data_IF_079522101673
#
_entry.id   IF_079522101673
#
_cell.length_a   1.000
_cell.length_b   1.000
_cell.length_c   1.000
_cell.angle_alpha   90.00
_cell.angle_beta   90.00
_cell.angle_gamma   90.00
#
_symmetry.space_group_name_H-M   'P 1'
#
loop_
_entity.id
_entity.type
_entity.pdbx_description
1 polymer ?
#
# COMPACT_ATOMS: atom_id res chain seq x y z
N UNK A 1 -88.17 -41.40 7.94
CA UNK A 1 -88.04 -39.89 7.46
C UNK A 1 -86.82 -38.99 8.39
N UNK A 2 -85.75 -39.52 8.26
CA UNK A 2 -84.74 -38.24 9.02
C UNK A 2 -83.25 -38.52 8.50
N UNK A 3 -82.99 -37.00 8.08
CA UNK A 3 -82.07 -36.38 7.00
C UNK A 3 -80.72 -36.36 8.23
N UNK A 4 -79.65 -36.68 8.15
CA UNK A 4 -78.30 -36.51 8.73
C UNK A 4 -76.87 -35.84 7.82
N UNK A 5 -77.30 -34.62 8.22
CA UNK A 5 -76.30 -33.58 7.79
C UNK A 5 -74.92 -33.68 7.90
N UNK A 6 -73.99 -34.49 7.38
CA UNK A 6 -72.69 -34.61 7.34
C UNK A 6 -71.79 -33.05 7.60
N UNK A 7 -71.28 -32.67 8.74
CA UNK A 7 -70.66 -31.49 8.55
C UNK A 7 -69.10 -32.02 7.94
N UNK A 8 -68.60 -31.54 6.97
CA UNK A 8 -67.14 -31.96 6.56
C UNK A 8 -66.29 -30.72 7.30
N UNK A 9 -65.20 -31.16 8.42
CA UNK A 9 -64.80 -30.11 8.59
C UNK A 9 -63.24 -30.16 7.84
N UNK A 10 -63.62 -28.57 6.48
CA UNK A 10 -62.18 -29.01 5.92
C UNK A 10 -60.99 -27.99 6.42
N UNK A 11 -59.45 -29.28 7.22
CA UNK A 11 -58.30 -28.43 7.41
C UNK A 11 -57.78 -28.12 6.06
N UNK A 12 -57.62 -26.27 6.66
CA UNK A 12 -56.63 -25.57 5.58
C UNK A 12 -55.02 -25.54 6.64
N UNK A 13 -54.52 -26.61 5.80
CA UNK A 13 -52.93 -26.50 5.95
C UNK A 13 -52.47 -25.56 5.00
N UNK A 14 -51.94 -23.83 5.96
CA UNK A 14 -51.07 -23.08 5.81
C UNK A 14 -49.74 -23.63 5.60
N UNK A 15 -49.21 -23.99 4.21
CA UNK A 15 -47.92 -24.19 3.98
C UNK A 15 -47.05 -22.86 3.56
N UNK A 16 -46.38 -22.50 4.56
CA UNK A 16 -45.26 -21.55 5.07
C UNK A 16 -44.22 -22.24 4.17
N UNK A 17 -43.90 -21.73 2.68
CA UNK A 17 -43.17 -21.30 2.17
C UNK A 17 -42.30 -20.27 1.93
N UNK A 18 -41.11 -20.67 3.68
CA UNK A 18 -39.81 -19.80 3.68
C UNK A 18 -39.16 -19.23 2.63
N UNK A 19 -39.24 -18.16 1.82
CA UNK A 19 -38.34 -18.02 0.88
C UNK A 19 -37.03 -17.79 1.56
N UNK A 20 -36.31 -18.75 1.60
CA UNK A 20 -34.84 -18.84 1.70
C UNK A 20 -34.07 -18.08 0.91
N UNK A 21 -33.92 -16.36 0.97
CA UNK A 21 -33.29 -15.84 0.40
C UNK A 21 -31.61 -15.85 0.36
N UNK A 22 -31.15 -16.21 -1.12
CA UNK A 22 -29.68 -16.51 -1.32
C UNK A 22 -29.02 -15.20 -0.29
N UNK A 23 -28.22 -15.60 0.44
CA UNK A 23 -27.16 -14.78 1.30
C UNK A 23 -26.12 -14.27 0.10
N UNK A 24 -25.75 -13.02 0.22
CA UNK A 24 -25.06 -12.64 -1.24
C UNK A 24 -23.39 -13.21 -0.45
N UNK A 25 -23.07 -14.66 -1.12
CA UNK A 25 -21.57 -15.08 -1.23
C UNK A 25 -20.94 -13.60 -1.05
N UNK A 26 -20.31 -13.29 0.50
CA UNK A 26 -19.01 -12.28 0.70
C UNK A 26 -17.90 -12.68 0.11
N UNK A 27 -17.31 -12.25 -1.12
CA UNK A 27 -16.13 -12.38 -2.09
C UNK A 27 -15.16 -11.91 -0.53
N UNK A 28 -14.75 -13.16 -0.25
CA UNK A 28 -13.41 -12.89 0.95
C UNK A 28 -12.78 -11.71 -0.01
N UNK A 29 -12.67 -10.82 0.86
CA UNK A 29 -12.03 -9.54 0.68
C UNK A 29 -10.11 -9.61 1.60
N UNK A 30 -9.30 -9.22 0.34
CA UNK A 30 -7.85 -9.52 1.01
C UNK A 30 -8.20 -7.54 1.81
N UNK A 31 -7.49 -8.10 3.39
CA UNK A 31 -7.69 -6.82 4.12
C UNK A 31 -5.73 -6.70 3.98
N UNK A 32 -5.29 -5.48 5.39
CA UNK A 32 -3.84 -5.35 5.52
C UNK A 32 -3.98 -4.98 7.09
N UNK A 33 -2.73 -5.51 7.57
CA UNK A 33 -1.52 -5.25 8.79
C UNK A 33 -0.84 -4.22 8.28
N UNK A 34 -0.47 -3.01 9.51
CA UNK A 34 0.25 -2.59 9.24
C UNK A 34 1.70 -3.31 10.05
N UNK A 35 2.99 -3.00 9.52
CA UNK A 35 4.01 -3.25 9.33
C UNK A 35 5.21 -2.19 9.96
N UNK A 36 6.13 -2.60 10.81
CA UNK A 36 7.49 -2.18 10.93
C UNK A 36 8.68 -1.65 9.76
N UNK A 37 8.01 -0.80 9.44
CA UNK A 37 8.67 0.14 8.18
C UNK A 37 10.25 -0.08 8.00
N UNK A 38 10.93 -0.18 9.54
CA UNK A 38 12.24 -0.20 9.56
C UNK A 38 13.33 -1.53 9.06
N UNK A 39 11.87 -2.63 9.55
CA UNK A 39 12.38 -4.14 9.43
C UNK A 39 12.53 -4.12 7.37
N UNK A 40 12.16 -3.09 6.92
CA UNK A 40 12.01 -3.47 4.99
C UNK A 40 12.54 -2.14 4.53
N UNK A 41 13.56 -3.16 3.71
CA UNK A 41 14.29 -1.74 2.61
C UNK A 41 13.56 -2.08 1.09
N UNK A 42 12.81 -1.09 0.42
CA UNK A 42 12.81 -1.04 -0.87
C UNK A 42 14.03 -0.74 -1.95
N UNK A 43 14.33 -1.55 -2.89
CA UNK A 43 15.65 -0.93 -3.62
C UNK A 43 15.32 -1.39 -4.77
N UNK A 44 15.77 -0.41 -6.40
CA UNK A 44 16.69 -0.31 -7.03
C UNK A 44 17.26 -1.34 -7.74
N UNK A 45 17.20 -2.69 -7.92
CA UNK A 45 18.11 -3.62 -8.48
C UNK A 45 18.61 -3.02 -10.00
N UNK A 46 20.13 -2.89 -10.30
CA UNK A 46 20.42 -2.78 -11.64
C UNK A 46 20.68 -4.08 -12.38
N UNK A 47 20.10 -3.86 -13.58
CA UNK A 47 20.02 -4.98 -14.52
C UNK A 47 21.12 -5.63 -15.44
N UNK A 48 22.28 -6.33 -15.67
CA UNK A 48 22.49 -6.35 -16.66
C UNK A 48 22.80 -5.47 -17.86
N UNK A 49 22.09 -5.78 -18.55
CA UNK A 49 21.40 -5.34 -19.59
C UNK A 49 20.60 -3.89 -19.79
N UNK A 50 20.89 -3.25 -18.70
CA UNK A 50 20.10 -1.81 -18.99
C UNK A 50 18.91 -2.09 -17.77
N UNK A 51 18.74 -0.57 -17.13
CA UNK A 51 17.49 -0.79 -16.69
C UNK A 51 17.82 -0.59 -15.28
N UNK A 52 16.25 -0.94 -14.20
CA UNK A 52 16.10 -1.54 -12.75
C UNK A 52 14.95 -2.48 -12.79
N UNK A 53 15.22 -3.43 -11.43
CA UNK A 53 14.07 -4.51 -11.34
C UNK A 53 13.73 -3.65 -10.02
N UNK A 54 12.27 -3.44 -8.98
CA UNK A 54 12.11 -3.24 -8.00
C UNK A 54 12.49 -4.77 -7.05
N UNK A 55 13.27 -4.80 -5.97
CA UNK A 55 13.30 -5.51 -4.79
C UNK A 55 13.25 -5.20 -3.51
N UNK A 56 11.84 -5.89 -3.18
CA UNK A 56 11.63 -5.43 -1.32
C UNK A 56 12.15 -6.77 -0.37
N UNK A 57 13.34 -6.26 0.73
CA UNK A 57 13.41 -7.14 1.69
C UNK A 57 13.01 -6.87 2.86
N UNK A 58 12.85 -7.98 3.92
CA UNK A 58 12.50 -7.81 5.25
C UNK A 58 12.91 -8.35 6.04
N UNK A 59 13.68 -7.85 7.04
CA UNK A 59 14.33 -8.45 8.39
C UNK A 59 13.70 -9.31 8.99
N UNK A 60 13.38 -10.55 8.97
CA UNK A 60 12.41 -10.92 9.93
C UNK A 60 12.99 -11.57 11.29
N UNK A 61 13.82 -12.41 10.94
CA UNK A 61 14.79 -12.09 12.45
C UNK A 61 16.16 -11.91 12.53
N UNK A 62 16.43 -11.00 13.83
CA UNK A 62 17.62 -10.36 14.09
C UNK A 62 19.13 -10.76 14.24
N UNK A 63 19.53 -12.24 13.76
CA UNK A 63 20.07 -13.17 13.98
C UNK A 63 21.66 -12.40 12.75
N UNK A 64 21.18 -12.04 11.50
CA UNK A 64 22.07 -11.23 10.77
C UNK A 64 21.42 -10.59 9.57
N UNK A 65 22.24 -9.23 10.06
CA UNK A 65 21.52 -8.31 8.58
C UNK A 65 21.15 -9.22 7.30
N UNK A 66 20.04 -8.56 6.58
CA UNK A 66 19.93 -8.66 5.33
C UNK A 66 20.09 -7.88 4.37
N UNK A 67 20.64 -6.52 4.88
CA UNK A 67 21.52 -5.70 4.09
C UNK A 67 22.42 -4.64 5.02
N UNK A 68 22.94 -3.68 4.02
CA UNK A 68 23.68 -2.71 5.24
C UNK A 68 23.64 -1.67 3.93
N UNK A 69 23.26 -0.04 4.46
CA UNK A 69 23.39 0.76 3.93
C UNK A 69 24.74 1.90 3.75
N UNK A 70 24.65 2.36 2.88
CA UNK A 70 26.11 3.75 2.81
C UNK A 70 25.46 4.65 1.97
N UNK A 71 26.08 6.45 2.25
CA UNK A 71 25.67 7.13 1.67
C UNK A 71 24.40 7.56 1.98
N UNK A 72 23.68 9.24 1.25
CA UNK A 72 22.99 9.69 1.76
C UNK A 72 21.74 9.95 0.92
N UNK A 73 22.52 10.45 -0.41
CA UNK A 73 21.87 10.69 -1.71
C UNK A 73 22.70 10.39 -2.89
N UNK A 74 22.76 9.16 -3.39
CA UNK A 74 21.73 8.15 -2.68
C UNK A 74 22.31 6.86 -1.78
N UNK A 75 21.17 6.67 -1.12
CA UNK A 75 21.95 5.56 0.00
C UNK A 75 21.78 4.40 -0.74
N UNK A 76 23.15 3.81 -0.93
CA UNK A 76 23.26 2.30 -1.59
C UNK A 76 23.06 1.16 -0.63
N UNK A 77 22.42 0.51 -1.43
CA UNK A 77 22.57 -0.72 -0.59
C UNK A 77 23.61 -2.36 -0.55
N UNK A 78 23.74 -2.93 0.21
CA UNK A 78 24.41 -3.80 -0.15
C UNK A 78 23.57 -5.11 0.29
N UNK A 79 23.37 -5.92 -0.55
CA UNK A 79 22.22 -7.24 -0.53
C UNK A 79 22.91 -8.29 0.64
N UNK A 80 23.31 -8.43 1.59
CA UNK A 80 23.98 -9.20 2.27
C UNK A 80 23.53 -10.89 2.39
N UNK A 81 22.07 -10.69 2.44
CA UNK A 81 21.11 -11.81 2.14
C UNK A 81 21.60 -12.56 1.00
N UNK A 82 22.33 -12.69 0.13
CA UNK A 82 23.12 -13.13 -1.13
C UNK A 82 24.50 -13.71 -0.60
N UNK A 83 24.76 -13.85 0.81
CA UNK A 83 26.24 -14.06 1.20
C UNK A 83 26.08 -15.36 1.81
N UNK A 84 24.67 -15.60 2.67
CA UNK A 84 24.33 -16.87 3.39
C UNK A 84 23.18 -17.29 3.00
N UNK A 85 22.95 -18.51 3.97
CA UNK A 85 21.42 -18.92 3.77
C UNK A 85 20.53 -18.51 4.81
N UNK A 86 19.53 -17.71 4.01
CA UNK A 86 18.71 -16.50 4.58
C UNK A 86 17.35 -16.61 4.85
N UNK A 87 16.94 -18.58 4.72
CA UNK A 87 16.06 -19.02 5.03
C UNK A 87 15.87 -18.54 6.40
N UNK A 88 14.12 -17.92 6.44
CA UNK A 88 13.78 -17.79 8.21
C UNK A 88 14.37 -16.72 8.69
N UNK A 89 15.24 -15.89 7.96
CA UNK A 89 16.05 -14.60 8.34
C UNK A 89 15.64 -13.34 7.33
N UNK A 90 15.68 -13.64 6.34
CA UNK A 90 14.96 -12.63 5.34
C UNK A 90 13.60 -12.92 4.54
N UNK A 91 12.90 -11.85 4.65
CA UNK A 91 12.31 -12.14 3.15
C UNK A 91 12.66 -11.69 2.17
N UNK A 92 12.10 -11.68 0.78
CA UNK A 92 12.32 -10.85 -0.52
C UNK A 92 10.54 -10.98 -1.24
N UNK A 93 10.68 -10.15 -2.05
CA UNK A 93 9.44 -10.28 -2.88
C UNK A 93 9.91 -9.43 -3.74
N UNK A 94 9.62 -10.16 -5.08
CA UNK A 94 11.15 -9.56 -6.30
C UNK A 94 9.51 -9.36 -7.76
N UNK A 95 8.40 -9.71 -7.40
CA UNK A 95 7.21 -9.46 -8.80
C UNK A 95 5.99 -9.49 -8.25
N UNK A 96 4.59 -9.18 -9.07
CA UNK A 96 3.83 -8.80 -8.66
C UNK A 96 3.09 -9.72 -7.81
N UNK A 97 3.21 -11.12 -7.66
CA UNK A 97 3.28 -12.25 -6.43
C UNK A 97 3.28 -11.52 -5.24
N UNK A 98 4.58 -11.38 -5.03
CA UNK A 98 5.11 -10.83 -3.56
C UNK A 98 4.78 -9.22 -3.21
N UNK A 99 4.67 -8.20 -4.40
CA UNK A 99 3.91 -7.00 -3.58
C UNK A 99 2.81 -6.86 -4.94
N UNK A 100 1.74 -5.64 -4.14
CA UNK A 100 1.08 -4.71 -5.25
C UNK A 100 0.59 -3.29 -4.40
N UNK A 101 -0.01 -2.86 -5.44
CA UNK A 101 -0.27 -1.59 -4.77
C UNK A 101 -2.06 -1.41 -3.93
N UNK A 102 -2.08 -0.58 -3.05
CA UNK A 102 -3.08 -0.29 -1.70
C UNK A 102 -3.43 1.63 -2.38
N UNK A 103 -4.69 1.02 -2.63
CA UNK A 103 -4.79 2.56 -2.11
C UNK A 103 -6.70 2.32 -1.64
N UNK A 104 -6.80 3.52 -0.71
CA UNK A 104 -8.17 3.31 -0.14
C UNK A 104 -8.60 2.44 0.14
N UNK A 105 -7.82 1.71 1.04
CA UNK A 105 -8.17 0.14 1.16
C UNK A 105 -8.88 -0.94 -0.01
N UNK A 106 -8.59 -0.54 -1.23
CA UNK A 106 -8.67 -1.08 -2.70
C UNK A 106 -7.08 -1.66 -2.57
N UNK A 107 -7.57 -3.06 -3.21
CA UNK A 107 -6.07 -4.14 -3.96
C UNK A 107 -6.06 -3.34 -5.71
N UNK A 108 -4.57 -3.33 -5.82
CA UNK A 108 -4.95 -2.77 -6.89
C UNK A 108 -4.15 -3.34 -7.66
N UNK A 109 -3.49 -4.60 -7.71
CA UNK A 109 -2.79 -5.43 -8.49
C UNK A 109 -2.79 -5.92 -9.81
N UNK A 110 -4.29 -5.96 -10.19
CA UNK A 110 -4.94 -6.21 -11.58
C UNK A 110 -4.72 -5.04 -12.41
N UNK A 111 -4.69 -3.59 -11.76
CA UNK A 111 -5.27 -2.77 -12.49
C UNK A 111 -3.84 -1.82 -12.91
N UNK A 112 -2.78 -1.67 -11.87
CA UNK A 112 -1.36 -1.35 -11.80
C UNK A 112 -0.38 -1.65 -11.51
N UNK A 113 0.65 -1.76 -12.01
CA UNK A 113 1.89 -2.14 -11.76
C UNK A 113 2.75 -1.33 -11.01
N UNK A 114 3.94 -1.74 -9.96
CA UNK A 114 5.19 -0.71 -9.99
C UNK A 114 6.15 -1.32 -10.85
N UNK A 115 6.67 -0.38 -11.79
CA UNK A 115 7.86 0.68 -12.84
C UNK A 115 8.55 0.76 -11.62
N UNK A 116 9.75 1.34 -12.57
CA UNK A 116 10.86 2.12 -11.68
C UNK A 116 11.19 3.13 -13.54
N UNK A 117 10.94 3.99 -13.30
CA UNK A 117 10.80 4.93 -14.20
C UNK A 117 12.76 5.93 -13.75
N UNK A 118 13.24 6.49 -15.01
CA UNK A 118 14.57 7.14 -14.83
C UNK A 118 13.72 8.67 -14.90
N UNK A 119 14.56 9.37 -13.77
CA UNK A 119 13.91 11.31 -13.23
C UNK A 119 15.40 11.79 -13.67
N UNK A 120 15.01 12.76 -13.31
CA UNK A 120 16.04 14.00 -13.28
C UNK A 120 17.26 13.75 -12.32
N UNK A 121 18.40 12.94 -12.85
CA UNK A 121 18.96 12.54 -11.43
C UNK A 121 18.97 11.61 -10.88
N UNK A 122 17.91 10.61 -10.62
CA UNK A 122 17.49 9.75 -9.45
C UNK A 122 16.47 8.99 -9.91
N UNK A 123 16.47 7.59 -9.20
CA UNK A 123 15.21 6.80 -9.79
C UNK A 123 13.82 6.87 -8.77
N UNK A 124 12.78 7.08 -9.92
CA UNK A 124 10.98 7.10 -9.27
C UNK A 124 10.85 5.58 -9.59
N UNK A 125 10.24 5.00 -8.05
CA UNK A 125 9.39 3.98 -7.92
C UNK A 125 7.58 4.73 -8.39
N UNK A 126 7.00 3.82 -9.26
CA UNK A 126 5.93 4.30 -10.27
C UNK A 126 4.61 3.63 -9.88
N UNK A 127 3.52 3.50 -9.85
CA UNK A 127 2.40 3.07 -9.84
C UNK A 127 2.01 3.50 -11.35
N UNK A 128 2.22 2.57 -12.52
CA UNK A 128 1.60 2.70 -13.85
C UNK A 128 -0.10 2.22 -13.63
N UNK A 129 -1.06 2.46 -14.41
CA UNK A 129 -2.35 1.87 -14.69
C UNK A 129 -1.86 1.12 -15.82
N UNK A 130 -2.86 -0.15 -16.39
CA UNK A 130 -2.77 -0.91 -16.83
C UNK A 130 -4.03 -0.22 -18.28
N UNK A 131 -4.37 0.80 -17.73
CA UNK A 131 -6.14 1.18 -18.52
C UNK A 131 -5.83 2.44 -18.38
N UNK A 132 -4.63 3.12 -18.17
CA UNK A 132 -5.05 4.32 -18.58
C UNK A 132 -5.39 5.52 -17.36
N UNK A 133 -5.62 4.84 -16.30
CA UNK A 133 -5.78 5.93 -14.81
C UNK A 133 -4.22 6.68 -14.46
N UNK A 134 -4.64 7.30 -13.05
CA UNK A 134 -3.15 8.02 -12.76
C UNK A 134 -1.94 7.42 -12.67
N UNK A 135 -1.00 8.57 -12.83
CA UNK A 135 0.28 7.64 -12.27
C UNK A 135 0.54 8.54 -11.20
N UNK A 136 0.98 7.49 -10.15
CA UNK A 136 1.91 7.83 -8.53
C UNK A 136 3.02 7.53 -8.20
N UNK A 137 3.53 8.36 -7.79
CA UNK A 137 4.97 8.62 -7.22
C UNK A 137 5.00 8.19 -5.98
N UNK A 138 5.52 6.90 -5.57
CA UNK A 138 5.40 5.71 -4.77
C UNK A 138 6.54 6.04 -3.98
N UNK A 139 7.77 6.93 -4.24
CA UNK A 139 9.37 6.97 -3.45
C UNK A 139 10.20 7.13 -4.71
N UNK A 140 11.59 7.61 -3.92
CA UNK A 140 12.73 8.52 -4.66
C UNK A 140 13.90 7.96 -3.73
N UNK A 141 14.55 7.82 -5.44
CA UNK A 141 16.35 6.95 -4.27
C UNK A 141 16.92 9.02 -4.26
N UNK A 142 16.52 9.59 -4.43
CA UNK A 142 17.07 10.98 -4.21
C UNK A 142 18.39 10.70 -4.62
N UNK A 143 19.11 10.62 -5.57
CA UNK A 143 20.39 10.28 -6.57
C UNK A 143 20.27 9.06 -7.31
N UNK A 144 21.59 8.89 -8.02
CA UNK A 144 21.54 8.25 -9.16
C UNK A 144 23.40 7.80 -8.77
N UNK A 145 23.42 6.54 -8.85
CA UNK A 145 24.82 6.07 -8.76
C UNK A 145 24.29 4.82 -9.71
N UNK A 146 25.84 4.90 -10.55
CA UNK A 146 24.86 3.23 -12.09
C UNK A 146 25.64 2.53 -11.14
N UNK A 147 24.88 1.43 -11.78
CA UNK A 147 25.65 -0.52 -11.31
C UNK A 147 25.40 -0.56 -9.63
N UNK A 148 24.46 -0.11 -8.65
CA UNK A 148 24.60 0.12 -7.64
C UNK A 148 23.68 -0.32 -7.57
N UNK A 149 22.88 -0.59 -6.04
CA UNK A 149 21.44 -1.02 -5.99
C UNK A 149 21.11 0.37 -5.13
N UNK A 150 20.26 0.57 -4.91
CA UNK A 150 20.02 1.90 -4.41
C UNK A 150 18.71 1.79 -4.00
N UNK A 151 18.55 2.30 -2.58
CA UNK A 151 17.13 2.47 -1.67
C UNK A 151 15.98 3.46 -2.07
N UNK A 152 14.56 3.03 -2.09
CA UNK A 152 13.91 4.15 -2.09
C UNK A 152 13.49 4.30 -1.12
N UNK A 153 13.13 6.18 -0.78
CA UNK A 153 12.51 6.54 0.35
C UNK A 153 11.42 6.38 0.02
N UNK A 154 10.23 5.92 0.21
CA UNK A 154 8.58 6.08 0.15
C UNK A 154 8.55 7.55 0.10
N UNK A 155 7.25 8.00 -0.94
CA UNK A 155 6.65 9.43 -0.38
C UNK A 155 5.89 9.40 0.90
N UNK A 156 5.93 10.86 1.53
CA UNK A 156 5.57 10.73 2.93
C UNK A 156 3.84 10.04 3.25
N UNK A 157 3.31 10.09 2.41
CA UNK A 157 1.85 9.24 2.19
C UNK A 157 1.75 7.92 1.80
N UNK A 158 3.17 7.07 1.11
CA UNK A 158 3.09 6.11 1.37
C UNK A 158 3.88 5.19 2.37
N UNK A 159 3.47 3.84 2.86
CA UNK A 159 3.92 3.13 3.26
C UNK A 159 3.83 1.41 3.12
N UNK A 160 4.44 0.79 3.48
CA UNK A 160 4.33 -1.17 3.61
C UNK A 160 3.43 -1.30 4.32
N UNK A 161 2.48 -2.27 3.88
CA UNK A 161 1.53 -2.93 4.81
C UNK A 161 1.84 -4.52 4.31
N UNK A 162 1.39 -5.46 5.26
CA UNK A 162 1.25 -6.79 4.75
C UNK A 162 -0.31 -7.06 4.30
N UNK A 163 -0.68 -7.99 3.33
CA UNK A 163 -2.03 -8.50 2.79
C UNK A 163 -2.51 -9.75 3.99
N UNK A 164 -3.75 -9.38 4.32
CA UNK A 164 -3.78 -10.61 5.45
C UNK A 164 -5.16 -10.91 4.70
N UNK A 165 -5.76 -12.12 4.86
CA UNK A 165 -7.21 -13.11 4.55
C UNK A 165 -7.57 -14.06 5.33
N UNK A 166 -8.56 -13.30 6.18
CA UNK A 166 -9.26 -14.14 7.04
C UNK A 166 -8.41 -14.15 8.90
N UNK A 167 -8.18 -13.58 8.64
CA UNK A 167 -7.14 -12.61 9.92
C UNK A 167 -5.27 -13.20 9.87
N UNK A 168 -5.28 -13.94 9.01
CA UNK A 168 -4.10 -14.26 8.24
C UNK A 168 -3.39 -13.47 7.91
N UNK A 169 -1.71 -13.45 8.39
CA UNK A 169 -0.67 -12.90 7.75
C UNK A 169 -0.22 -12.91 6.75
N UNK A 170 -0.36 -12.64 5.23
CA UNK A 170 0.12 -13.23 3.72
C UNK A 170 1.54 -13.08 3.65
N UNK A 171 2.31 -13.13 2.82
CA UNK A 171 3.74 -13.15 2.62
C UNK A 171 3.80 -11.77 1.54
N UNK A 172 2.89 -11.83 1.01
CA UNK A 172 2.46 -10.36 -0.08
C UNK A 172 2.32 -9.12 0.58
N UNK A 173 3.40 -8.56 0.02
CA UNK A 173 3.98 -6.55 0.53
C UNK A 173 2.63 -5.61 -0.21
N UNK A 174 2.02 -4.82 0.25
CA UNK A 174 1.08 -4.07 -0.31
C UNK A 174 2.03 -2.45 0.13
N UNK A 175 2.73 -1.63 -0.78
CA UNK A 175 2.59 -0.33 -1.05
C UNK A 175 1.55 0.79 -0.71
N UNK A 176 1.27 1.15 0.22
CA UNK A 176 0.06 1.29 0.88
C UNK A 176 -0.43 2.84 0.89
N UNK A 177 -1.33 3.35 0.40
CA UNK A 177 -2.07 4.89 0.91
C UNK A 177 -3.23 4.73 0.82
N UNK A 178 -3.67 5.68 1.80
CA UNK A 178 -4.85 5.59 2.35
C UNK A 178 -5.91 6.29 1.50
N UNK A 179 -5.82 7.34 0.80
CA UNK A 179 -6.61 8.26 0.05
C UNK A 179 -5.74 8.37 -1.75
N UNK A 180 -6.48 8.32 -2.43
CA UNK A 180 -6.51 8.84 -3.70
C UNK A 180 -5.69 10.17 -3.94
N UNK A 181 -6.18 10.91 -3.57
CA UNK A 181 -6.14 12.29 -3.93
C UNK A 181 -3.73 12.68 -3.44
N UNK A 182 -3.98 12.19 -2.19
CA UNK A 182 -2.55 11.33 -1.35
C UNK A 182 -1.74 10.48 -2.84
N UNK A 183 -2.23 9.85 -3.03
CA UNK A 183 -1.60 8.62 -4.12
C UNK A 183 -1.45 9.05 -5.45
N UNK A 184 -2.08 10.36 -5.82
CA UNK A 184 -1.78 10.23 -7.31
C UNK A 184 -1.20 12.15 -7.20
N UNK A 185 -0.85 12.76 -5.82
CA UNK A 185 -0.05 13.90 -5.93
C UNK A 185 -1.12 15.41 -6.07
N UNK A 186 -2.14 15.10 -5.74
CA UNK A 186 -3.11 15.68 -5.68
C UNK A 186 -3.23 16.35 -3.81
N UNK A 187 -2.13 16.54 -3.26
CA UNK A 187 -1.85 17.13 -2.02
C UNK A 187 -1.86 18.16 -2.16
N UNK A 188 -3.51 19.09 -1.08
CA UNK A 188 -3.45 20.04 -0.46
C UNK A 188 -2.33 21.08 -0.26
N UNK A 189 -1.66 21.80 -0.54
CA UNK A 189 -0.73 22.19 0.13
C UNK A 189 -1.13 22.56 1.59
N UNK A 190 -0.25 22.14 2.72
CA UNK A 190 -0.32 22.43 3.69
C UNK A 190 -0.38 23.90 3.94
N UNK A 191 -1.59 23.53 5.17
CA UNK A 191 -2.44 25.00 5.06
C UNK A 191 -1.47 26.20 5.66
N UNK A 192 -1.26 26.97 4.89
CA UNK A 192 -0.25 28.30 4.92
C UNK A 192 -0.64 28.55 6.70
N UNK A 193 -0.25 28.70 7.88
CA UNK A 193 -0.62 29.02 9.18
C UNK A 193 -1.24 30.39 9.35
N UNK A 194 -2.45 30.87 8.78
CA UNK A 194 -3.04 32.00 9.21
C UNK A 194 -1.94 32.79 10.05
N UNK A 195 -1.54 33.87 9.61
CA UNK A 195 -0.52 34.67 10.17
C UNK A 195 -1.66 35.44 11.38
N UNK A 196 -1.43 35.31 12.55
CA UNK A 196 -1.85 36.20 13.92
C UNK A 196 -1.49 37.45 13.21
N UNK A 197 -2.38 38.59 12.74
CA UNK A 197 -2.02 40.26 12.43
C UNK A 197 -2.28 40.49 13.53
N UNK A 198 -1.03 40.66 14.43
CA UNK A 198 -0.90 41.30 15.31
C UNK A 198 -1.36 42.97 14.81
N UNK A 199 -2.07 43.00 15.27
CA UNK A 199 -3.05 44.11 14.92
C UNK A 199 -1.93 45.20 16.25
N UNK A 200 -0.85 45.93 15.68
CA UNK A 200 0.11 47.05 16.18
C UNK A 200 -0.78 48.40 16.69
N UNK A 201 -1.44 48.48 17.61
CA UNK A 201 -2.38 49.90 17.88
C UNK A 201 -0.84 51.06 17.40
N UNK A 202 -1.20 52.23 16.39
CA UNK A 202 -0.26 53.23 16.05
C UNK A 202 -0.18 53.93 17.58
N UNK A 203 1.49 53.71 18.18
CA UNK A 203 2.30 54.24 19.43
C UNK A 203 1.60 56.66 19.08
N UNK A 204 1.04 56.81 20.06
CA UNK A 204 0.49 58.43 19.99
C UNK A 204 1.58 59.16 19.57
N UNK A 205 2.22 59.96 18.99
CA UNK A 205 3.05 60.65 18.70
C UNK A 205 2.78 62.20 20.38
N UNK A 206 3.91 62.43 21.06
CA UNK A 206 3.99 63.72 21.97
C UNK A 206 3.81 65.04 21.32
N UNK A 207 2.76 65.72 21.58
CA UNK A 207 2.47 67.21 21.48
C UNK A 207 3.68 67.65 21.84
N UNK A 208 4.17 68.86 21.64
CA UNK A 208 4.97 69.99 21.86
C UNK A 208 4.19 71.47 22.09
#
# INVERSE_FOLDING_TARGET
>A
MKYWQKFGLSLLTVACLGTIAPRPAQASMFTQTEVDQSRYVVMAVPLARGGYRLLVVEQIKDTRPCWSESGTNPVVIDPLLTTFDFTGICGRATDSNGYSIRVAQQDLGLQYGLRIEQGEGELLLVGSSNRGGPRMVIGRTHGMQEGQFLKFHLEPTWRLTRRTYEGQVLGHVYFTNDSWEAATGSIPAPATPIGTETNIDPIPTPQS
#
